data_IF_509962604253
#
_entry.id   IF_509962604253
#
_cell.length_a   1.000
_cell.length_b   1.000
_cell.length_c   1.000
_cell.angle_alpha   90.00
_cell.angle_beta   90.00
_cell.angle_gamma   90.00
#
_symmetry.space_group_name_H-M   'P 1'
#
loop_
_entity.id
_entity.type
_entity.pdbx_description
1 polymer ?
#
# COMPACT_ATOMS: atom_id res chain seq x y z
N UNK A 1 -3.06 -8.59 22.79
CA UNK A 1 -3.29 -7.74 21.71
C UNK A 1 -2.40 -7.75 20.22
N UNK A 2 -2.61 -7.62 19.31
CA UNK A 2 -0.84 -7.79 18.19
C UNK A 2 -1.77 -6.36 17.64
N UNK A 3 -0.35 -5.89 17.90
CA UNK A 3 -0.36 -4.23 16.97
C UNK A 3 -0.10 -4.97 15.45
N UNK A 4 -0.78 -4.59 14.57
CA UNK A 4 -0.44 -5.12 13.33
C UNK A 4 -0.34 -3.39 12.74
N UNK A 5 0.53 -3.22 11.90
CA UNK A 5 0.86 -2.11 11.12
C UNK A 5 1.01 -2.56 9.88
N UNK A 6 0.73 -1.47 8.54
CA UNK A 6 0.59 -1.35 7.55
C UNK A 6 1.11 -0.69 6.76
N UNK A 7 2.00 -0.60 5.35
CA UNK A 7 2.56 -0.35 4.86
C UNK A 7 2.95 -0.63 3.47
N UNK A 8 3.48 0.22 2.19
CA UNK A 8 4.03 0.11 0.68
C UNK A 8 5.09 0.60 0.42
N UNK A 9 6.13 -0.38 0.09
CA UNK A 9 7.02 -0.68 -0.76
C UNK A 9 6.81 -0.38 -2.05
N UNK A 10 7.38 0.26 -3.29
CA UNK A 10 7.40 0.12 -4.77
C UNK A 10 8.98 -0.71 -4.47
N UNK A 11 9.36 -1.58 -5.41
CA UNK A 11 10.44 -2.30 -5.34
C UNK A 11 10.46 -3.31 -6.56
N UNK A 12 11.74 -2.81 -7.43
CA UNK A 12 11.93 -3.57 -8.71
C UNK A 12 10.47 -3.45 -9.59
N UNK A 13 9.77 -2.26 -9.43
CA UNK A 13 8.71 -1.94 -10.38
C UNK A 13 7.49 -2.87 -9.88
N UNK A 14 7.51 -3.32 -9.05
CA UNK A 14 6.07 -3.66 -8.58
C UNK A 14 5.67 -3.31 -6.94
N UNK A 15 4.62 -3.60 -6.70
CA UNK A 15 3.77 -3.08 -5.32
C UNK A 15 4.29 -4.44 -4.09
N UNK A 16 4.88 -3.47 -3.26
CA UNK A 16 5.33 -4.75 -2.04
C UNK A 16 4.65 -3.77 -1.21
N UNK A 17 3.68 -4.93 0.02
CA UNK A 17 2.89 -4.53 0.85
C UNK A 17 3.80 -5.27 1.80
N UNK A 18 3.59 -4.48 2.89
CA UNK A 18 4.52 -4.34 4.10
C UNK A 18 3.75 -4.45 5.09
N UNK A 19 3.50 -5.85 6.21
CA UNK A 19 3.02 -5.89 7.32
C UNK A 19 3.92 -5.76 8.56
N UNK A 20 3.74 -5.36 9.65
CA UNK A 20 4.84 -5.81 10.87
C UNK A 20 3.54 -6.05 11.91
N UNK A 21 4.07 -7.32 12.51
CA UNK A 21 3.47 -7.88 13.40
C UNK A 21 4.04 -8.05 14.81
N UNK A 22 3.51 -7.23 15.80
CA UNK A 22 4.39 -7.33 17.10
C UNK A 22 3.37 -8.54 18.08
N UNK A 23 4.20 -9.61 18.32
CA UNK A 23 3.96 -10.71 18.99
C UNK A 23 4.69 -10.64 20.60
N UNK A 24 3.70 -10.95 21.55
CA UNK A 24 4.24 -11.72 22.53
C UNK A 24 5.06 -12.92 22.35
N UNK A 25 6.43 -12.85 23.54
CA UNK A 25 7.08 -14.12 23.44
C UNK A 25 8.44 -13.21 23.40
N UNK A 26 9.84 -14.30 23.07
CA UNK A 26 11.29 -13.92 23.40
C UNK A 26 11.50 -13.18 22.10
N UNK A 27 12.94 -12.38 22.11
CA UNK A 27 13.09 -11.54 21.50
C UNK A 27 13.14 -12.15 19.69
N UNK A 28 12.88 -11.65 18.76
CA UNK A 28 12.81 -12.34 17.63
C UNK A 28 12.41 -11.51 16.37
N UNK A 29 13.25 -11.74 15.48
CA UNK A 29 12.41 -10.86 14.29
C UNK A 29 13.19 -11.55 12.96
N UNK A 30 11.83 -11.32 11.90
CA UNK A 30 11.29 -12.13 10.92
C UNK A 30 11.39 -11.13 9.93
N UNK A 31 11.68 -12.03 8.88
CA UNK A 31 11.30 -10.93 7.23
C UNK A 31 10.84 -12.53 6.20
N UNK A 32 9.43 -12.57 6.01
CA UNK A 32 8.93 -13.03 4.86
C UNK A 32 8.95 -12.54 3.43
N UNK A 33 8.67 -13.39 2.46
CA UNK A 33 9.31 -13.09 1.36
C UNK A 33 10.49 -12.21 0.95
N UNK A 34 11.38 -11.94 1.90
CA UNK A 34 12.41 -11.35 1.00
C UNK A 34 13.45 -13.00 0.92
N UNK A 35 14.45 -12.77 0.34
CA UNK A 35 16.00 -13.48 0.36
C UNK A 35 16.80 -14.07 1.94
N UNK A 36 17.29 -14.57 1.53
CA UNK A 36 18.03 -15.24 3.12
C UNK A 36 19.05 -14.07 3.33
N UNK A 37 19.99 -13.90 2.28
CA UNK A 37 20.96 -12.47 2.03
C UNK A 37 20.96 -11.29 2.71
N UNK A 38 19.89 -11.02 2.84
CA UNK A 38 19.40 -9.66 3.00
C UNK A 38 19.19 -9.40 4.03
N UNK A 39 18.54 -10.64 4.91
CA UNK A 39 17.57 -10.62 6.26
C UNK A 39 18.23 -9.74 7.75
N UNK A 40 19.87 -10.11 7.70
CA UNK A 40 20.53 -9.77 8.56
C UNK A 40 20.67 -8.17 9.04
N UNK A 41 21.15 -7.86 7.86
CA UNK A 41 21.72 -6.20 7.49
C UNK A 41 20.29 -5.60 7.95
N UNK A 42 19.59 -6.05 6.93
CA UNK A 42 18.43 -4.90 6.49
C UNK A 42 17.58 -5.06 8.16
N UNK A 43 17.72 -6.23 9.29
CA UNK A 43 17.01 -5.80 10.23
C UNK A 43 18.08 -5.21 10.86
N UNK A 44 19.32 -4.73 11.58
CA UNK A 44 20.06 -4.12 12.26
C UNK A 44 20.01 -2.69 11.61
N UNK A 45 19.90 -2.22 10.01
CA UNK A 45 19.56 -1.25 10.08
C UNK A 45 18.12 -0.37 10.37
N UNK A 46 16.96 -1.76 10.01
CA UNK A 46 16.03 -1.03 11.13
C UNK A 46 15.50 -1.05 11.94
N UNK A 47 16.24 -1.99 13.20
CA UNK A 47 16.53 -1.50 14.52
C UNK A 47 16.83 -0.17 14.68
N UNK A 48 18.12 0.44 14.00
CA UNK A 48 19.05 1.60 14.35
C UNK A 48 18.43 2.43 13.94
N UNK A 49 18.01 2.54 12.93
CA UNK A 49 16.78 3.86 12.28
C UNK A 49 15.77 3.91 13.34
N UNK A 50 15.17 3.21 13.78
CA UNK A 50 13.96 3.19 14.67
C UNK A 50 14.61 3.51 16.06
N UNK A 51 15.59 3.25 16.91
CA UNK A 51 16.43 3.53 17.63
C UNK A 51 16.76 5.43 17.66
N UNK A 52 17.33 5.87 16.41
CA UNK A 52 17.57 7.10 15.89
C UNK A 52 16.43 7.79 15.74
N UNK A 53 14.99 7.19 15.85
CA UNK A 53 13.82 8.02 15.86
C UNK A 53 12.96 8.19 16.77
N UNK A 54 13.97 7.08 18.05
CA UNK A 54 13.55 8.02 19.72
C UNK A 54 12.46 7.09 20.05
N UNK A 55 12.59 5.73 19.58
CA UNK A 55 11.39 4.54 19.52
C UNK A 55 12.31 3.70 20.64
N UNK A 56 12.10 2.40 21.78
CA UNK A 56 12.43 1.19 22.22
C UNK A 56 12.32 0.50 21.17
N UNK A 57 13.32 -0.08 20.86
CA UNK A 57 13.10 -1.53 20.07
C UNK A 57 12.56 -2.71 20.96
N UNK A 58 11.15 -2.87 20.94
CA UNK A 58 10.86 -4.02 21.55
C UNK A 58 11.63 -5.36 21.76
N UNK A 59 11.58 -5.42 23.10
CA UNK A 59 11.84 -6.85 23.81
C UNK A 59 10.40 -7.95 23.30
N UNK A 60 10.22 -8.22 21.88
CA UNK A 60 9.35 -9.29 21.52
C UNK A 60 9.29 -9.63 20.27
N UNK A 61 8.54 -10.60 20.18
CA UNK A 61 8.41 -11.35 18.49
C UNK A 61 7.82 -10.05 17.49
N UNK A 62 9.12 -9.53 16.53
CA UNK A 62 8.36 -9.37 15.64
C UNK A 62 8.53 -10.09 14.37
N UNK A 63 7.80 -9.64 13.35
CA UNK A 63 7.48 -10.16 12.46
C UNK A 63 6.85 -9.52 11.03
N UNK A 64 7.84 -9.53 9.88
CA UNK A 64 7.67 -8.66 8.86
C UNK A 64 7.07 -9.47 7.42
N UNK A 65 5.97 -8.98 7.54
CA UNK A 65 5.44 -9.68 6.01
C UNK A 65 5.96 -9.00 5.09
N UNK A 66 6.43 -9.40 3.80
CA UNK A 66 6.49 -8.60 2.50
C UNK A 66 5.28 -9.51 1.26
N UNK A 67 4.72 -9.24 0.77
CA UNK A 67 3.85 -9.48 -0.76
C UNK A 67 4.10 -9.04 -1.90
N UNK A 68 3.72 -9.67 -2.72
CA UNK A 68 3.25 -11.07 -2.91
C UNK A 68 4.74 -11.44 -2.95
N UNK A 69 4.82 -13.02 -2.14
CA UNK A 69 6.25 -13.47 -2.12
C UNK A 69 6.68 -13.39 -3.35
N UNK A 70 6.28 -13.87 -4.39
CA UNK A 70 6.94 -14.21 -5.88
C UNK A 70 7.22 -12.98 -6.15
N UNK A 71 6.81 -11.75 -6.23
CA UNK A 71 7.80 -10.27 -6.91
C UNK A 71 9.47 -10.38 -6.46
N UNK A 72 10.05 -9.96 -7.15
CA UNK A 72 11.22 -9.06 -6.92
C UNK A 72 11.25 -8.25 -6.02
N UNK A 73 12.35 -8.46 -5.07
CA UNK A 73 12.13 -7.23 -3.91
C UNK A 73 13.57 -6.91 -3.79
N UNK A 74 13.77 -5.90 -4.02
CA UNK A 74 15.00 -4.88 -3.13
C UNK A 74 15.20 -4.42 -1.92
N UNK A 75 15.62 -5.27 -1.13
CA UNK A 75 16.04 -4.89 0.67
C UNK A 75 16.01 -3.43 0.31
N UNK A 76 16.95 -2.47 0.11
CA UNK A 76 16.95 -1.32 0.33
C UNK A 76 15.96 -0.31 -0.01
N UNK A 77 15.02 -0.96 -1.46
CA UNK A 77 14.03 -0.28 -1.80
C UNK A 77 12.50 -0.54 -0.56
N UNK A 78 12.96 -1.36 -0.18
CA UNK A 78 11.59 -1.71 1.16
C UNK A 78 11.90 -1.83 2.57
N UNK A 79 13.37 -1.12 2.51
CA UNK A 79 13.56 -0.61 4.14
C UNK A 79 12.97 0.10 4.50
N UNK A 80 12.85 1.42 4.26
CA UNK A 80 11.87 2.13 4.96
C UNK A 80 10.51 2.26 4.98
N UNK A 81 10.15 1.60 4.43
CA UNK A 81 8.62 0.90 4.54
C UNK A 81 8.60 -0.03 5.57
N UNK A 82 9.48 -0.75 5.72
CA UNK A 82 9.63 -2.11 6.93
C UNK A 82 9.73 -1.00 8.50
N UNK A 83 10.59 -0.03 8.02
CA UNK A 83 11.17 0.44 9.60
C UNK A 83 9.41 1.18 9.95
N UNK A 84 8.79 2.00 8.83
CA UNK A 84 7.74 2.74 8.94
C UNK A 84 6.64 1.24 9.35
N UNK A 85 6.56 0.41 9.15
CA UNK A 85 5.75 0.01 9.45
C UNK A 85 5.72 -0.82 10.83
N UNK A 86 6.85 -1.00 11.24
CA UNK A 86 7.88 -1.86 12.70
C UNK A 86 7.03 -0.56 13.48
N UNK A 87 7.87 0.47 13.74
CA UNK A 87 7.71 2.34 14.10
C UNK A 87 6.40 2.21 14.45
N UNK A 88 5.66 2.74 13.16
CA UNK A 88 4.03 2.57 13.62
C UNK A 88 3.56 1.60 14.01
N UNK A 89 3.73 0.15 14.76
CA UNK A 89 3.08 -1.12 15.01
C UNK A 89 3.39 -0.56 16.82
N UNK A 90 4.51 -0.20 16.99
CA UNK A 90 5.24 0.46 17.72
C UNK A 90 4.20 0.97 19.13
N UNK A 91 4.31 2.00 18.44
CA UNK A 91 3.64 3.11 18.29
C UNK A 91 1.96 2.70 18.82
N UNK A 92 1.17 1.45 18.55
CA UNK A 92 0.16 1.10 17.78
C UNK A 92 -0.98 2.35 17.06
N UNK A 93 -0.10 2.72 16.17
CA UNK A 93 -0.52 3.23 15.10
C UNK A 93 -0.76 2.28 13.73
N UNK A 94 -2.06 1.48 13.87
CA UNK A 94 -2.02 0.04 12.83
C UNK A 94 -2.56 0.71 11.52
N UNK A 95 -3.20 1.68 11.34
CA UNK A 95 -4.02 1.89 10.64
C UNK A 95 -3.12 3.59 9.31
N UNK A 96 -2.24 3.82 10.31
CA UNK A 96 -2.07 4.99 9.83
C UNK A 96 -0.88 4.96 8.34
N UNK A 97 -0.01 4.26 7.81
CA UNK A 97 0.29 4.29 6.63
C UNK A 97 0.10 3.20 5.50
N UNK A 98 -1.60 2.39 6.49
CA UNK A 98 -1.83 1.87 5.35
C UNK A 98 -2.30 2.46 4.30
N UNK A 99 -1.71 1.87 2.99
CA UNK A 99 -2.27 2.24 1.55
C UNK A 99 -1.55 3.27 1.16
N UNK A 100 -0.76 3.69 1.77
CA UNK A 100 -0.01 4.76 1.20
C UNK A 100 1.83 4.58 1.03
N UNK A 101 2.22 4.59 -0.35
CA UNK A 101 3.23 4.31 -0.67
C UNK A 101 4.65 4.90 0.08
N UNK A 102 5.71 4.56 0.24
CA UNK A 102 6.85 5.18 1.09
C UNK A 102 8.09 4.78 0.25
N UNK A 103 8.64 6.02 -0.93
CA UNK A 103 9.60 6.12 -1.44
C UNK A 103 10.90 6.78 -0.75
N UNK A 104 12.04 5.73 -0.92
CA UNK A 104 13.43 6.64 -0.80
C UNK A 104 14.05 5.69 0.22
N UNK A 105 15.07 6.00 -0.03
CA UNK A 105 16.45 4.38 1.10
C UNK A 105 16.45 4.83 2.35
N UNK A 106 16.60 3.80 3.05
CA UNK A 106 16.75 4.14 4.90
C UNK A 106 18.05 3.95 4.78
N UNK A 107 19.36 4.85 5.68
CA UNK A 107 20.33 5.01 6.34
C UNK A 107 19.79 3.95 8.00
N UNK A 108 21.09 3.69 8.29
CA UNK A 108 21.18 3.27 9.83
C UNK A 108 20.36 4.41 10.63
N UNK A 109 20.57 5.49 10.21
CA UNK A 109 20.83 6.49 11.34
C UNK A 109 19.81 7.33 11.20
N UNK A 110 18.47 6.51 10.72
CA UNK A 110 17.17 7.29 10.41
C UNK A 110 17.15 7.89 9.34
N UNK A 111 17.59 8.22 8.64
CA UNK A 111 17.58 9.47 7.54
C UNK A 111 16.81 8.61 6.29
N UNK A 112 16.31 9.51 5.46
CA UNK A 112 15.57 9.04 4.47
C UNK A 112 16.19 9.57 3.19
N UNK A 113 16.64 8.73 2.40
CA UNK A 113 17.74 10.12 0.74
C UNK A 113 16.54 9.09 0.20
N UNK A 114 16.83 9.75 -1.12
CA UNK A 114 16.25 9.83 -2.74
C UNK A 114 17.31 9.36 -3.67
N UNK A 115 17.26 8.64 -3.98
CA UNK A 115 17.93 7.58 -5.15
C UNK A 115 17.13 7.95 -6.13
N UNK A 116 18.05 7.43 -7.30
CA UNK A 116 17.64 7.59 -8.92
C UNK A 116 16.29 7.25 -9.73
N UNK A 117 16.29 5.73 -8.49
CA UNK A 117 15.17 4.66 -9.02
C UNK A 117 13.77 5.64 -7.95
N UNK A 118 13.89 6.66 -7.64
CA UNK A 118 13.15 7.06 -7.21
C UNK A 118 11.58 7.73 -7.63
N UNK A 119 11.73 8.45 -8.81
CA UNK A 119 10.86 8.84 -10.13
C UNK A 119 10.86 8.24 -10.54
N UNK A 120 11.00 7.05 -10.78
CA UNK A 120 10.40 5.57 -11.49
C UNK A 120 9.35 5.34 -10.63
N UNK A 121 9.55 4.73 -9.13
CA UNK A 121 8.83 4.55 -7.95
C UNK A 121 7.79 5.08 -7.81
N UNK A 122 7.67 6.62 -8.05
CA UNK A 122 6.33 7.86 -8.00
C UNK A 122 6.05 7.60 -9.04
N UNK A 123 6.53 7.57 -10.27
CA UNK A 123 5.71 7.76 -11.95
C UNK A 123 4.85 6.18 -11.47
N UNK A 124 5.36 5.22 -11.48
CA UNK A 124 4.98 3.69 -11.25
C UNK A 124 3.52 3.76 -10.06
N UNK A 125 3.98 4.47 -8.71
CA UNK A 125 3.17 5.34 -8.12
C UNK A 125 1.49 5.65 -8.45
N UNK A 126 2.20 7.03 -9.45
CA UNK A 126 1.33 7.68 -9.89
C UNK A 126 -0.07 6.57 -11.08
N UNK A 127 0.84 5.86 -12.06
CA UNK A 127 -0.01 5.04 -12.55
C UNK A 127 -0.85 3.86 -12.39
N UNK A 128 -0.85 3.83 -10.91
CA UNK A 128 -1.29 3.03 -10.43
C UNK A 128 -2.57 3.71 -9.60
N UNK A 129 -2.60 4.39 -9.40
CA UNK A 129 -3.65 5.35 -8.95
C UNK A 129 -3.56 5.82 -7.60
N UNK A 130 -2.19 6.04 -7.24
CA UNK A 130 -2.01 5.85 -5.42
C UNK A 130 -2.52 7.99 -5.44
N UNK A 131 -2.93 8.55 -4.69
CA UNK A 131 -3.19 9.96 -4.60
C UNK A 131 -2.40 10.46 -3.81
N UNK A 132 -1.34 9.58 -2.93
CA UNK A 132 -0.85 10.27 -2.26
C UNK A 132 0.55 8.90 -1.83
N UNK A 133 2.05 9.88 -1.51
CA UNK A 133 2.77 9.12 -1.26
C UNK A 133 3.97 10.02 -0.35
N UNK A 134 4.59 9.00 0.17
CA UNK A 134 5.90 9.75 1.53
C UNK A 134 6.84 9.14 0.51
N UNK A 135 7.93 10.66 0.47
CA UNK A 135 8.79 10.09 -0.30
C UNK A 135 10.24 11.35 0.29
N UNK A 136 11.20 10.90 0.10
CA UNK A 136 12.98 11.53 0.49
C UNK A 136 12.96 12.62 -1.32
N UNK A 137 12.21 12.27 -2.07
CA UNK A 137 12.56 13.23 -3.16
C UNK A 137 11.56 14.38 -2.56
N UNK A 138 12.38 16.01 -2.82
CA UNK A 138 11.75 17.20 -3.27
C UNK A 138 11.70 16.59 -4.19
N UNK A 139 10.67 16.44 -5.13
CA UNK A 139 10.10 16.43 -6.46
C UNK A 139 8.93 17.27 -6.21
N UNK A 140 8.53 18.42 -7.02
CA UNK A 140 7.29 19.26 -6.99
C UNK A 140 6.12 18.14 -7.27
N UNK A 141 5.18 18.03 -6.53
CA UNK A 141 3.81 17.55 -6.46
C UNK A 141 3.57 17.03 -7.75
N UNK A 142 3.73 15.73 -8.39
CA UNK A 142 3.46 15.04 -9.44
C UNK A 142 2.04 15.24 -9.82
N UNK A 143 1.66 16.05 -10.77
CA UNK A 143 -0.14 16.18 -10.61
C UNK A 143 -0.59 15.89 -10.37
N UNK A 144 -1.83 15.69 -9.55
CA UNK A 144 -2.86 14.95 -9.22
C UNK A 144 -2.25 13.61 -7.93
N UNK A 145 -0.91 13.82 -7.45
CA UNK A 145 -0.90 12.96 -6.45
C UNK A 145 -0.31 13.84 -5.44
N UNK A 146 -1.23 14.08 -3.79
CA UNK A 146 -0.06 14.69 -2.58
C UNK A 146 1.20 14.00 -2.34
N UNK A 147 1.69 14.76 -2.54
CA UNK A 147 3.59 13.99 -2.00
C UNK A 147 3.73 14.87 -0.69
N UNK A 148 3.79 13.61 0.18
CA UNK A 148 4.03 13.91 1.50
C UNK A 148 6.27 13.96 1.65
N UNK A 149 6.57 15.43 1.81
CA UNK A 149 7.92 14.85 1.76
C UNK A 149 8.49 14.37 3.72
N UNK A 150 9.43 13.52 3.57
CA UNK A 150 10.50 13.28 4.85
C UNK A 150 11.41 12.48 4.68
N UNK A 151 12.64 13.47 4.95
CA UNK A 151 14.06 13.32 5.26
C UNK A 151 14.57 12.50 6.34
N UNK A 152 13.45 11.80 7.36
CA UNK A 152 13.99 11.13 8.54
C UNK A 152 12.72 10.09 8.47
N UNK A 153 12.79 9.19 8.95
CA UNK A 153 12.12 8.24 9.66
C UNK A 153 11.39 8.64 10.92
N UNK A 154 11.62 9.69 11.72
CA UNK A 154 10.78 10.75 12.61
C UNK A 154 10.10 11.63 11.85
N UNK A 155 10.63 12.13 10.84
CA UNK A 155 9.56 13.07 10.13
C UNK A 155 8.17 12.32 9.37
N UNK A 156 8.60 11.18 8.94
CA UNK A 156 8.15 9.98 8.39
C UNK A 156 6.59 10.07 9.19
N UNK A 157 7.12 9.51 10.77
CA UNK A 157 6.41 9.17 11.49
C UNK A 157 5.13 10.03 12.11
N UNK A 158 6.18 11.43 11.93
CA UNK A 158 5.09 12.88 12.50
C UNK A 158 3.89 12.79 11.43
N UNK A 159 3.83 12.41 10.04
CA UNK A 159 3.08 12.54 8.78
C UNK A 159 2.27 11.77 8.71
N UNK A 160 0.80 12.72 9.22
CA UNK A 160 -0.61 11.69 8.83
C UNK A 160 -0.63 12.13 7.52
N UNK A 161 -0.48 10.71 6.48
CA UNK A 161 -0.99 10.79 5.21
C UNK A 161 -2.31 10.70 5.39
N UNK A 162 -3.41 10.80 5.70
CA UNK A 162 -4.59 10.47 5.85
C UNK A 162 -4.92 9.02 6.19
N UNK A 163 -6.19 8.90 5.63
CA UNK A 163 -6.97 7.98 5.30
C UNK A 163 -7.55 7.44 3.74
N UNK A 164 -7.24 6.94 3.14
CA UNK A 164 -7.14 6.49 1.19
C UNK A 164 -8.77 6.61 1.35
N UNK A 165 -9.30 8.03 0.35
CA UNK A 165 -10.37 7.89 0.22
C UNK A 165 -10.57 6.85 -1.11
N UNK A 166 -12.14 6.42 -1.56
CA UNK A 166 -12.54 5.59 -2.76
C UNK A 166 -11.90 6.08 -3.85
N UNK A 167 -10.80 5.33 -4.31
CA UNK A 167 -10.15 6.00 -5.61
C UNK A 167 -11.18 5.38 -6.80
N UNK A 168 -11.99 6.37 -7.33
CA UNK A 168 -12.71 6.30 -8.67
C UNK A 168 -11.95 5.68 -10.02
N UNK A 169 -12.21 4.87 -10.42
CA UNK A 169 -12.16 3.84 -11.66
C UNK A 169 -13.16 4.24 -12.44
N UNK A 170 -13.17 4.76 -13.43
CA UNK A 170 -13.71 4.51 -15.03
C UNK A 170 -13.38 3.03 -15.53
N UNK A 171 -14.53 2.48 -15.83
CA UNK A 171 -13.98 0.84 -16.69
C UNK A 171 -14.98 0.69 -17.79
N UNK A 172 -14.18 -0.23 -18.36
CA UNK A 172 -15.20 -0.83 -20.10
C UNK A 172 -15.33 -2.45 -19.86
N UNK A 173 -16.06 -2.85 -20.75
CA UNK A 173 -15.90 -4.31 -20.86
C UNK A 173 -14.45 -4.85 -21.42
N UNK A 174 -14.09 -5.31 -21.00
CA UNK A 174 -12.78 -6.50 -21.31
C UNK A 174 -11.83 -5.81 -20.37
N UNK A 175 -11.79 -4.35 -19.83
CA UNK A 175 -11.14 -3.92 -18.90
C UNK A 175 -10.49 -5.01 -17.72
N UNK A 176 -9.05 -4.82 -17.73
CA UNK A 176 -8.40 -5.79 -16.27
C UNK A 176 -7.53 -4.34 -15.68
N UNK A 177 -8.67 -4.69 -14.33
CA UNK A 177 -8.00 -3.49 -13.65
C UNK A 177 -7.14 -4.21 -12.51
N UNK A 178 -5.97 -4.17 -12.28
CA UNK A 178 -4.76 -4.47 -11.75
C UNK A 178 -5.36 -3.75 -10.51
N UNK A 179 -5.50 -4.50 -9.32
CA UNK A 179 -5.57 -3.41 -8.09
C UNK A 179 -3.95 -3.62 -7.34
N UNK A 180 -4.18 -2.35 -6.32
CA UNK A 180 -2.89 -1.95 -5.92
C UNK A 180 -2.04 -2.78 -5.17
N UNK A 181 -3.02 -4.22 -4.65
CA UNK A 181 -2.75 -4.90 -3.58
C UNK A 181 -3.20 -6.37 -3.71
N UNK A 182 -4.19 -6.90 -5.15
CA UNK A 182 -5.01 -7.32 -5.11
C UNK A 182 -5.28 -8.26 -6.41
N UNK A 183 -6.06 -9.06 -6.90
CA UNK A 183 -6.29 -9.48 -7.80
C UNK A 183 -6.40 -8.83 -8.84
N UNK A 184 -5.73 -8.94 -9.98
CA UNK A 184 -6.90 -8.48 -11.16
C UNK A 184 -8.08 -8.38 -11.51
N UNK A 185 -8.66 -7.86 -11.46
CA UNK A 185 -10.23 -7.89 -11.76
C UNK A 185 -10.39 -7.73 -13.28
N UNK A 186 -11.00 -8.63 -13.58
CA UNK A 186 -11.75 -9.10 -14.85
C UNK A 186 -12.66 -8.10 -15.10
N UNK A 187 -13.02 -7.47 -16.05
CA UNK A 187 -14.83 -6.57 -16.40
C UNK A 187 -14.95 -7.18 -17.42
N UNK A 188 -16.63 -8.24 -16.63
CA UNK A 188 -17.11 -9.20 -18.06
C UNK A 188 -18.62 -9.25 -17.68
N UNK A 189 -19.41 -8.59 -18.94
CA UNK A 189 -20.82 -8.54 -18.66
C UNK A 189 -21.61 -7.47 -18.05
N UNK A 190 -20.88 -6.16 -18.90
CA UNK A 190 -21.32 -4.97 -18.11
C UNK A 190 -23.16 -5.04 -18.58
N UNK A 191 -23.90 -5.09 -18.01
CA UNK A 191 -25.13 -4.17 -18.34
C UNK A 191 -25.85 -3.97 -17.62
N UNK A 192 -27.03 -2.72 -17.75
CA UNK A 192 -27.22 -1.66 -16.82
C UNK A 192 -28.22 -2.19 -15.58
N UNK A 193 -27.94 -3.43 -15.45
CA UNK A 193 -28.93 -3.88 -14.33
C UNK A 193 -28.20 -4.61 -13.45
N UNK A 194 -26.95 -5.19 -13.87
CA UNK A 194 -26.06 -6.15 -13.50
C UNK A 194 -24.63 -6.10 -14.16
N UNK A 195 -23.40 -5.61 -12.95
CA UNK A 195 -22.00 -6.27 -12.99
C UNK A 195 -21.58 -7.35 -12.24
N UNK A 196 -20.94 -8.34 -13.09
CA UNK A 196 -20.86 -9.56 -12.55
C UNK A 196 -19.14 -9.41 -12.73
N UNK A 197 -18.67 -9.66 -11.57
CA UNK A 197 -16.88 -9.79 -11.47
C UNK A 197 -16.88 -11.40 -10.85
N UNK A 198 -15.98 -11.90 -11.57
CA UNK A 198 -15.57 -13.02 -11.32
C UNK A 198 -14.24 -12.80 -10.99
N UNK A 199 -13.27 -12.80 -10.07
CA UNK A 199 -12.26 -12.91 -9.45
C UNK A 199 -11.58 -14.10 -9.36
N UNK A 200 -11.06 -14.53 -9.83
CA UNK A 200 -10.19 -15.74 -9.60
C UNK A 200 -8.52 -15.65 -9.50
N UNK A 201 -8.65 -15.42 -8.26
CA UNK A 201 -7.34 -15.27 -7.86
C UNK A 201 -7.05 -14.66 -5.77
N UNK A 202 -5.96 -15.55 -5.75
CA UNK A 202 -5.74 -15.18 -4.10
C UNK A 202 -4.67 -13.59 -3.69
N UNK A 203 -5.46 -12.94 -2.45
CA UNK A 203 -5.17 -11.36 -2.28
C UNK A 203 -3.62 -11.60 -1.85
N UNK A 204 -2.20 -11.46 -2.66
CA UNK A 204 -1.03 -11.35 -2.04
C UNK A 204 -0.67 -11.39 -0.48
N UNK A 205 -1.67 -9.96 0.00
CA UNK A 205 -1.71 -9.35 1.35
C UNK A 205 -2.04 -10.62 2.36
N UNK A 206 -3.18 -11.29 1.86
CA UNK A 206 -3.99 -12.24 3.37
C UNK A 206 -3.88 -13.43 2.78
N UNK A 207 -3.61 -13.89 2.00
CA UNK A 207 -3.48 -15.55 1.08
C UNK A 207 -4.69 -16.25 1.23
N UNK A 208 -5.81 -15.36 1.41
CA UNK A 208 -7.29 -15.44 1.69
C UNK A 208 -8.08 -15.33 -0.39
N UNK A 209 -9.09 -16.04 -0.45
CA UNK A 209 -9.52 -15.84 -1.35
C UNK A 209 -10.13 -14.81 -1.63
N UNK A 210 -10.20 -13.62 -2.32
CA UNK A 210 -10.98 -12.44 -2.33
C UNK A 210 -12.19 -13.01 -2.85
N UNK A 211 -13.44 -12.93 -2.08
CA UNK A 211 -14.82 -12.71 -2.67
C UNK A 211 -15.67 -11.95 -2.75
N UNK A 212 -15.42 -11.13 -4.03
CA UNK A 212 -16.56 -9.95 -4.03
C UNK A 212 -17.63 -10.14 -4.02
N UNK A 213 -18.14 -9.86 -2.87
CA UNK A 213 -19.81 -10.60 -3.05
C UNK A 213 -20.65 -8.91 -2.54
N UNK A 214 -21.27 -8.29 -3.74
CA UNK A 214 -22.37 -7.73 -3.03
C UNK A 214 -23.16 -7.64 -1.99
N UNK A 215 -22.15 -7.54 -1.02
CA UNK A 215 -22.89 -7.64 0.32
C UNK A 215 -23.63 -6.21 0.42
N UNK A 216 -24.93 -6.36 -0.08
CA UNK A 216 -25.92 -4.72 0.02
C UNK A 216 -25.64 -3.73 -0.18
N UNK A 217 -25.33 -3.44 -1.61
CA UNK A 217 -24.31 -2.19 -2.24
C UNK A 217 -25.72 -0.66 -0.84
N UNK A 218 -24.93 -0.30 -0.21
CA UNK A 218 -24.80 0.91 0.19
C UNK A 218 -25.28 1.81 -1.01
N UNK A 219 -26.54 1.86 -1.86
CA UNK A 219 -26.57 2.44 -2.93
C UNK A 219 -26.07 4.36 -2.36
N UNK A 220 -24.90 4.77 -2.68
CA UNK A 220 -24.45 6.13 -2.45
C UNK A 220 -24.18 6.86 -3.38
N UNK A 221 -25.53 7.67 -3.90
CA UNK A 221 -25.34 8.64 -4.68
C UNK A 221 -25.84 8.01 -6.20
N UNK A 222 -26.95 8.36 -6.65
CA UNK A 222 -26.81 8.30 -8.13
C UNK A 222 -26.19 9.89 -8.68
N UNK A 223 -25.19 10.03 -9.33
CA UNK A 223 -24.31 11.62 -9.49
C UNK A 223 -24.81 11.78 -11.06
N UNK A 224 -25.05 12.79 -11.37
CA UNK A 224 -25.32 13.55 -12.45
C UNK A 224 -24.28 14.30 -13.32
N UNK A 225 -23.28 13.38 -13.95
CA UNK A 225 -22.33 13.99 -14.51
C UNK A 225 -22.50 14.15 -15.95
N UNK A 226 -22.55 15.73 -16.57
CA UNK A 226 -22.60 15.60 -17.98
C UNK A 226 -24.44 15.28 -18.26
N UNK A 227 -24.72 15.32 -17.57
CA UNK A 227 -26.26 14.75 -18.30
C UNK A 227 -26.88 13.14 -18.02
N UNK A 228 -25.52 12.64 -17.78
CA UNK A 228 -25.58 10.91 -17.61
C UNK A 228 -25.90 10.32 -16.57
N UNK A 229 -26.34 9.57 -16.17
CA UNK A 229 -26.81 8.80 -14.86
C UNK A 229 -25.93 8.24 -14.20
N UNK A 230 -24.72 8.16 -13.53
CA UNK A 230 -23.68 7.21 -13.16
C UNK A 230 -24.01 6.25 -11.87
N UNK A 231 -23.47 5.12 -12.16
CA UNK A 231 -23.71 4.26 -10.79
C UNK A 231 -22.58 4.16 -10.54
N UNK A 232 -22.28 4.84 -9.27
CA UNK A 232 -20.85 4.33 -8.11
C UNK A 232 -21.29 2.67 -7.15
N UNK A 233 -20.59 1.64 -7.77
CA UNK A 233 -20.37 1.21 -7.16
C UNK A 233 -18.81 0.68 -5.68
N UNK A 234 -18.85 0.46 -4.72
CA UNK A 234 -17.58 0.93 -3.75
C UNK A 234 -17.16 -0.56 -3.35
N UNK A 235 -15.60 -1.23 -3.26
CA UNK A 235 -15.27 -2.49 -3.14
C UNK A 235 -14.16 -1.75 -2.10
N UNK A 236 -14.34 -2.75 -1.36
CA UNK A 236 -12.56 -2.90 -0.09
C UNK A 236 -12.36 -4.29 -0.35
N UNK A 237 -10.46 -3.60 -0.23
CA UNK A 237 -9.69 -4.90 -0.42
C UNK A 237 -9.02 -4.30 0.59
N UNK A 238 -9.01 -4.87 2.21
CA UNK A 238 -8.08 -4.22 3.07
C UNK A 238 -8.30 -3.29 3.66
N UNK A 239 -7.07 -2.26 3.54
CA UNK A 239 -6.82 -1.04 3.69
C UNK A 239 -7.68 -0.29 2.64
N UNK A 240 -8.02 -0.58 1.06
CA UNK A 240 -8.20 -0.20 -0.05
C UNK A 240 -9.82 0.63 -0.29
N UNK A 241 -10.39 1.55 -0.75
CA UNK A 241 -11.07 1.64 -0.60
C UNK A 241 -11.43 1.80 -2.71
N UNK A 242 -12.28 1.37 -3.87
CA UNK A 242 -11.83 1.34 -4.74
C UNK A 242 -13.90 1.70 -5.12
N UNK A 243 -13.58 2.80 -5.92
CA UNK A 243 -15.64 2.96 -6.48
C UNK A 243 -15.28 2.72 -8.15
N UNK A 244 -15.90 2.09 -8.74
CA UNK A 244 -16.12 1.90 -10.06
C UNK A 244 -17.44 2.63 -10.44
N UNK A 245 -17.22 3.33 -11.31
CA UNK A 245 -18.25 3.98 -12.53
C UNK A 245 -18.77 3.49 -13.83
N UNK A 246 -19.51 2.67 -13.53
CA UNK A 246 -20.29 2.49 -15.16
C UNK A 246 -20.67 4.01 -15.61
N UNK A 247 -20.07 3.69 -17.10
CA UNK A 247 -20.67 4.83 -18.05
C UNK A 247 -20.85 4.75 -19.18
N UNK A 248 -22.56 4.88 -19.38
CA UNK A 248 -22.97 4.07 -20.84
C UNK A 248 -22.28 4.51 -21.75
N UNK A 249 -22.01 3.38 -22.77
CA UNK A 249 -21.08 3.78 -24.07
C UNK A 249 -21.36 4.96 -24.58
N UNK A 250 -20.03 5.30 -25.28
CA UNK A 250 -19.89 6.46 -26.24
C UNK A 250 -20.70 6.21 -27.39
N UNK A 251 -22.26 6.51 -27.51
CA UNK A 251 -22.12 6.35 -28.85
C UNK A 251 -21.82 7.02 -29.88
#
# INVERSE_FOLDING_TARGET
MHDVSTAIAISNGNIIGVEAYLTPGLPYFSITGLSDVSRSDLRWAIQTAVESAGLTWPACRITVNLSPATAPKNPDEVAASIATAVAAAIQGRTDRYAGTPIIGLLGPDGRITADPGDRDRLAKARALGFRRVVTAADEPNPEGMTSHHAATLTELLAIDPGKNEPTTIEFHEGDRIQTPYGPVIHITGVTPKTIRYSVHETSPLTGRPVTITRRRARRTVERIRHGRTVTVDTFTDGAFTYSAEETAPRH
#
